data_IF_483554844402
#
_entry.id   IF_483554844402
#
_cell.length_a   1.000
_cell.length_b   1.000
_cell.length_c   1.000
_cell.angle_alpha   90.00
_cell.angle_beta   90.00
_cell.angle_gamma   90.00
#
_symmetry.space_group_name_H-M   'P 1'
#
loop_
_entity.id
_entity.type
_entity.pdbx_description
1 polymer ?
#
# COMPACT_ATOMS: atom_id res chain seq x y z
N UNK A 1 36.63 -8.73 -28.12
CA UNK A 1 36.96 -10.14 -27.09
C UNK A 1 35.65 -9.72 -25.75
N UNK A 2 35.03 -10.78 -26.21
CA UNK A 2 33.66 -10.40 -25.06
C UNK A 2 34.53 -11.11 -23.89
N UNK A 3 34.48 -10.77 -22.54
CA UNK A 3 34.34 -11.73 -21.49
C UNK A 3 32.95 -11.76 -20.81
N UNK A 4 32.19 -12.89 -21.13
CA UNK A 4 30.88 -13.65 -20.64
C UNK A 4 31.62 -13.66 -18.77
N UNK A 5 30.65 -12.67 -18.22
CA UNK A 5 30.36 -13.04 -16.73
C UNK A 5 29.71 -14.22 -16.62
N UNK A 6 28.98 -15.49 -16.77
CA UNK A 6 28.81 -16.36 -16.20
C UNK A 6 28.46 -16.26 -14.71
N UNK A 7 27.21 -15.73 -14.05
CA UNK A 7 27.09 -15.00 -12.50
C UNK A 7 26.52 -16.80 -12.36
N UNK A 8 27.47 -17.90 -12.12
CA UNK A 8 26.78 -19.04 -11.31
C UNK A 8 26.25 -19.15 -10.42
N UNK A 9 24.59 -19.27 -10.18
CA UNK A 9 23.71 -18.99 -9.00
C UNK A 9 23.59 -20.70 -8.29
N UNK A 10 24.54 -20.57 -7.12
CA UNK A 10 24.83 -21.93 -6.27
C UNK A 10 22.93 -21.87 -5.45
N UNK A 11 22.73 -22.54 -5.50
CA UNK A 11 20.96 -22.79 -5.51
C UNK A 11 21.54 -23.69 -4.14
N UNK A 12 21.77 -23.35 -3.04
CA UNK A 12 21.66 -23.88 -1.33
C UNK A 12 20.05 -24.14 -1.40
N UNK A 13 19.57 -25.14 -1.02
CA UNK A 13 18.21 -25.49 -0.57
C UNK A 13 18.36 -25.77 1.00
N UNK A 14 17.54 -25.09 1.87
CA UNK A 14 17.57 -24.83 3.23
C UNK A 14 16.52 -26.03 3.19
N UNK A 15 16.45 -27.04 2.96
CA UNK A 15 14.97 -28.16 3.44
C UNK A 15 14.79 -27.97 4.58
N UNK A 16 14.03 -27.17 4.70
CA UNK A 16 12.98 -27.00 6.71
C UNK A 16 12.15 -28.31 6.64
N UNK A 17 12.32 -29.41 7.26
CA UNK A 17 11.38 -30.29 7.45
C UNK A 17 10.34 -29.65 8.65
N UNK A 18 8.84 -29.22 8.18
CA UNK A 18 8.43 -28.89 9.53
C UNK A 18 7.22 -29.57 8.94
N UNK A 19 6.81 -30.59 9.57
CA UNK A 19 5.21 -31.38 9.19
C UNK A 19 4.42 -30.15 9.69
N UNK A 20 2.97 -30.36 9.49
CA UNK A 20 1.54 -29.34 10.22
C UNK A 20 1.61 -28.08 10.01
N UNK A 21 0.59 -28.03 9.13
CA UNK A 21 -0.15 -27.08 8.73
C UNK A 21 -0.25 -26.33 7.31
N UNK A 22 0.86 -26.37 6.48
CA UNK A 22 0.55 -26.21 5.08
C UNK A 22 0.81 -24.17 4.79
N UNK A 23 1.25 -23.76 5.92
CA UNK A 23 1.67 -22.24 6.03
C UNK A 23 3.23 -22.21 6.40
N UNK A 24 3.63 -21.50 5.10
CA UNK A 24 4.70 -21.33 4.89
C UNK A 24 5.73 -20.05 5.89
N UNK A 25 6.48 -20.35 6.59
CA UNK A 25 7.36 -19.68 7.55
C UNK A 25 8.48 -18.61 6.65
N UNK A 26 8.63 -17.29 7.28
CA UNK A 26 9.12 -16.21 6.20
C UNK A 26 10.11 -15.48 7.56
N UNK A 27 10.98 -16.25 8.15
CA UNK A 27 12.06 -15.94 8.85
C UNK A 27 12.69 -14.85 8.48
N UNK A 28 13.06 -13.72 8.63
CA UNK A 28 14.22 -12.50 8.34
C UNK A 28 15.38 -12.84 8.79
N UNK A 29 15.63 -13.24 10.03
CA UNK A 29 16.57 -13.58 10.80
C UNK A 29 17.73 -13.88 9.86
N UNK A 30 17.19 -15.12 9.12
CA UNK A 30 18.19 -15.96 8.30
C UNK A 30 18.56 -15.33 7.27
N UNK A 31 18.14 -14.38 6.74
CA UNK A 31 18.39 -13.81 5.88
C UNK A 31 20.55 -13.10 5.54
N UNK A 32 20.82 -13.55 4.76
CA UNK A 32 21.83 -13.04 4.87
C UNK A 32 22.15 -12.26 3.51
N UNK A 33 21.74 -12.68 2.54
CA UNK A 33 22.29 -11.93 1.41
C UNK A 33 21.32 -10.61 0.69
N UNK A 34 22.01 -9.52 0.73
CA UNK A 34 21.28 -8.56 -0.10
C UNK A 34 20.91 -8.49 -1.51
N UNK A 35 20.50 -7.93 -1.89
CA UNK A 35 19.84 -8.20 -3.42
C UNK A 35 19.17 -6.83 -3.77
N UNK A 36 19.73 -6.37 -5.36
CA UNK A 36 18.88 -5.33 -6.11
C UNK A 36 17.58 -5.99 -6.78
N UNK A 37 16.56 -5.08 -6.58
CA UNK A 37 15.32 -5.54 -6.62
C UNK A 37 14.77 -4.99 -8.06
N UNK A 38 14.91 -5.24 -9.24
CA UNK A 38 14.63 -4.28 -10.27
C UNK A 38 13.00 -4.44 -10.66
N UNK A 39 12.69 -3.20 -10.75
CA UNK A 39 10.83 -2.63 -11.04
C UNK A 39 10.48 -3.58 -11.72
N UNK A 40 11.43 -3.79 -13.02
CA UNK A 40 10.77 -4.40 -14.04
C UNK A 40 10.30 -6.10 -13.44
N UNK A 41 10.96 -6.48 -11.90
CA UNK A 41 10.46 -7.87 -11.53
C UNK A 41 9.01 -7.34 -10.41
N UNK A 42 8.87 -6.18 -9.99
CA UNK A 42 7.36 -6.42 -9.33
C UNK A 42 6.44 -5.84 -10.11
N UNK A 43 6.72 -5.32 -11.50
CA UNK A 43 5.63 -4.63 -12.78
C UNK A 43 5.58 -5.26 -13.88
N UNK A 44 4.26 -5.73 -14.59
CA UNK A 44 4.40 -5.99 -15.96
C UNK A 44 4.93 -4.96 -16.89
N UNK A 45 4.43 -3.67 -16.89
CA UNK A 45 4.06 -2.84 -17.75
C UNK A 45 4.56 -1.33 -16.68
N UNK A 46 5.29 -0.53 -17.08
CA UNK A 46 5.11 0.58 -16.69
C UNK A 46 5.63 1.61 -17.50
N UNK A 47 5.28 2.89 -17.00
CA UNK A 47 5.12 4.19 -17.67
C UNK A 47 5.07 5.25 -16.72
N UNK A 48 5.67 6.63 -17.56
CA UNK A 48 5.69 7.77 -16.58
C UNK A 48 4.60 8.66 -17.07
N UNK A 49 3.99 9.47 -16.22
CA UNK A 49 2.51 10.18 -16.05
C UNK A 49 3.36 11.80 -15.32
N UNK A 50 3.37 12.48 -16.39
CA UNK A 50 3.29 14.11 -15.56
C UNK A 50 1.88 14.38 -15.41
N UNK A 51 1.59 14.92 -14.75
CA UNK A 51 0.02 15.52 -14.19
C UNK A 51 0.11 16.74 -14.68
N UNK A 52 -0.77 17.37 -15.24
CA UNK A 52 -1.20 18.47 -15.93
C UNK A 52 -0.89 19.47 -14.52
N UNK A 53 -0.46 20.50 -15.30
CA UNK A 53 -0.30 21.25 -14.00
C UNK A 53 -1.12 22.72 -14.41
N UNK A 54 -2.47 23.01 -13.25
CA UNK A 54 -3.28 24.05 -13.64
C UNK A 54 -3.12 24.73 -12.34
N UNK A 55 -3.27 26.12 -12.55
CA UNK A 55 -3.83 26.40 -11.53
C UNK A 55 -4.50 26.48 -10.09
N UNK A 56 -6.14 25.75 -10.51
CA UNK A 56 -6.96 25.44 -9.47
C UNK A 56 -6.87 23.86 -9.20
N UNK A 57 -5.57 22.99 -9.54
CA UNK A 57 -4.90 21.92 -9.12
C UNK A 57 -3.65 21.86 -9.10
N UNK A 58 -2.96 22.47 -8.00
CA UNK A 58 -1.83 22.10 -7.50
C UNK A 58 -1.71 20.81 -6.47
N UNK A 59 -1.00 19.68 -6.57
CA UNK A 59 -1.56 18.97 -6.50
C UNK A 59 -0.71 18.58 -4.73
N UNK A 60 -1.26 17.88 -3.78
CA UNK A 60 -1.13 16.88 -2.81
C UNK A 60 -0.53 15.55 -2.75
N UNK A 61 0.21 15.08 -1.62
CA UNK A 61 1.08 14.29 -1.78
C UNK A 61 0.53 12.99 -2.04
N UNK A 62 -0.91 12.63 -1.76
CA UNK A 62 -1.60 11.11 -2.24
C UNK A 62 -1.75 10.71 -3.57
N UNK A 63 -1.85 9.87 -4.34
CA UNK A 63 -2.42 9.39 -5.09
C UNK A 63 -3.04 7.72 -5.71
N UNK A 64 -3.68 7.75 -5.99
CA UNK A 64 -4.21 6.33 -6.24
C UNK A 64 -4.71 6.56 -7.81
N UNK A 65 -3.90 5.43 -8.77
CA UNK A 65 -4.07 5.23 -9.89
C UNK A 65 -4.37 3.85 -10.40
N UNK A 66 -5.19 4.38 -11.66
CA UNK A 66 -6.05 2.82 -11.91
C UNK A 66 -5.41 2.83 -14.01
N UNK A 67 -6.69 2.29 -14.28
CA UNK A 67 -6.03 1.85 -15.72
C UNK A 67 -6.85 3.15 -16.60
N UNK A 68 -7.91 3.87 -16.14
CA UNK A 68 -8.71 4.75 -16.89
C UNK A 68 -8.35 6.36 -15.87
N UNK A 69 -8.30 5.95 -14.56
CA UNK A 69 -8.02 7.33 -14.14
C UNK A 69 -7.01 7.17 -12.78
N UNK A 70 -6.42 8.85 -12.58
CA UNK A 70 -5.61 9.01 -11.11
C UNK A 70 -6.65 10.02 -10.56
N UNK A 71 -6.58 9.83 -8.98
CA UNK A 71 -7.50 10.45 -7.98
C UNK A 71 -5.71 10.68 -6.97
N UNK A 72 -5.97 11.75 -6.77
CA UNK A 72 -5.25 12.77 -5.72
C UNK A 72 -6.04 13.08 -5.20
N UNK A 73 -5.44 13.18 -4.04
CA UNK A 73 -6.20 14.06 -2.58
C UNK A 73 -5.22 14.20 -1.04
N UNK A 74 -5.58 15.34 -0.76
CA UNK A 74 -4.45 15.65 0.31
C UNK A 74 -5.46 16.80 1.63
N UNK A 75 -5.06 17.76 2.26
CA UNK A 75 -5.70 18.04 3.13
C UNK A 75 -6.66 19.22 2.69
N UNK A 76 -6.71 19.75 1.35
CA UNK A 76 -7.95 20.62 0.79
C UNK A 76 -8.75 20.03 -0.39
N UNK A 77 -7.90 19.34 -1.08
CA UNK A 77 -8.92 19.16 -2.50
C UNK A 77 -8.50 17.95 -2.79
N UNK A 78 -9.52 17.12 -3.67
CA UNK A 78 -9.69 15.69 -4.89
C UNK A 78 -9.61 16.06 -6.20
N UNK A 79 -8.85 15.70 -6.92
CA UNK A 79 -8.84 15.88 -7.87
C UNK A 79 -8.70 14.66 -8.83
N UNK A 80 -9.60 14.85 -10.14
CA UNK A 80 -9.53 13.53 -11.00
C UNK A 80 -8.80 13.82 -12.35
N UNK A 81 -8.00 12.92 -12.87
CA UNK A 81 -6.63 12.94 -13.37
C UNK A 81 -7.09 11.58 -15.07
N UNK A 82 -7.10 12.32 -15.82
CA UNK A 82 -7.18 10.63 -17.01
C UNK A 82 -6.04 10.27 -16.74
N UNK A 83 -5.93 8.76 -17.43
CA UNK A 83 -4.65 7.60 -17.11
C UNK A 83 -3.35 8.70 -17.75
N UNK A 84 -3.03 9.27 -18.84
CA UNK A 84 -1.99 10.19 -19.16
C UNK A 84 -1.83 11.06 -18.63
N UNK A 85 -2.92 11.93 -17.73
CA UNK A 85 -2.04 12.64 -16.56
C UNK A 85 -2.69 14.00 -16.71
N UNK A 86 -4.13 14.08 -17.65
CA UNK A 86 -4.70 15.18 -18.04
C UNK A 86 -5.77 15.58 -17.07
N UNK A 87 -5.74 16.73 -16.65
CA UNK A 87 -6.68 17.38 -16.01
C UNK A 87 -7.89 17.04 -16.52
N UNK A 88 -9.30 16.26 -15.33
CA UNK A 88 -10.51 15.96 -15.59
C UNK A 88 -10.96 17.16 -15.07
N UNK A 89 -10.88 16.92 -13.92
CA UNK A 89 -11.75 17.88 -12.55
C UNK A 89 -11.66 17.85 -11.29
N UNK A 90 -12.38 18.66 -10.40
CA UNK A 90 -11.74 18.51 -9.40
C UNK A 90 -13.65 17.52 -8.34
N UNK A 91 -13.28 17.07 -7.56
CA UNK A 91 -14.16 15.81 -7.12
C UNK A 91 -14.96 16.15 -5.86
N UNK A 92 -13.67 16.76 -5.07
CA UNK A 92 -14.02 17.29 -3.71
C UNK A 92 -13.38 18.37 -2.67
N UNK A 93 -13.65 18.94 -1.76
CA UNK A 93 -13.14 19.60 -1.05
C UNK A 93 -13.80 19.56 0.72
N UNK A 94 -12.09 20.35 1.23
CA UNK A 94 -12.22 20.08 2.86
C UNK A 94 -13.38 20.64 3.10
N UNK A 95 -14.13 20.21 3.98
CA UNK A 95 -15.27 20.94 4.79
C UNK A 95 -16.55 20.07 4.67
N UNK A 96 -17.77 20.21 5.20
CA UNK A 96 -18.61 18.80 6.07
C UNK A 96 -20.29 19.16 5.36
N UNK A 97 -20.11 19.61 4.07
CA UNK A 97 -20.97 19.23 3.03
C UNK A 97 -21.13 17.94 2.57
N UNK A 98 -22.17 17.67 2.14
CA UNK A 98 -22.08 16.34 1.23
C UNK A 98 -21.14 16.19 0.42
N UNK A 99 -20.21 14.94 0.16
CA UNK A 99 -19.72 15.11 -0.97
C UNK A 99 -18.12 15.92 -0.49
N UNK A 100 -17.89 16.38 0.30
CA UNK A 100 -16.78 17.35 1.29
C UNK A 100 -16.32 16.30 2.14
N UNK A 101 -14.92 16.54 2.40
CA UNK A 101 -14.13 15.57 3.52
C UNK A 101 -12.85 16.67 4.42
N UNK A 102 -12.42 16.01 5.69
CA UNK A 102 -11.93 16.67 6.74
C UNK A 102 -10.60 15.98 6.64
N UNK A 103 -10.20 14.95 6.48
CA UNK A 103 -9.35 13.99 6.66
C UNK A 103 -9.78 12.86 5.88
N UNK A 104 -9.14 12.14 4.66
CA UNK A 104 -9.27 11.09 4.21
C UNK A 104 -8.53 9.89 4.78
N UNK A 105 -9.02 8.70 5.17
CA UNK A 105 -8.21 7.75 6.42
C UNK A 105 -8.16 6.45 4.84
N UNK A 106 -9.33 5.98 4.06
CA UNK A 106 -9.04 5.07 2.67
C UNK A 106 -9.75 5.37 2.09
N UNK A 107 -9.44 4.94 0.98
CA UNK A 107 -9.76 5.40 -0.73
C UNK A 107 -9.30 4.62 -1.59
N UNK A 108 -10.27 3.62 -2.48
CA UNK A 108 -10.80 2.91 -3.13
C UNK A 108 -11.24 3.27 -4.53
N UNK A 109 -11.05 2.76 -5.60
CA UNK A 109 -11.64 3.18 -7.29
C UNK A 109 -12.06 1.81 -7.52
N UNK A 110 -13.59 1.42 -8.24
CA UNK A 110 -14.39 1.15 -8.33
C UNK A 110 -14.45 1.59 -10.37
N UNK A 111 -13.33 1.56 -11.35
CA UNK A 111 -13.02 1.71 -12.56
C UNK A 111 -14.43 1.31 -14.04
N UNK A 112 -14.67 0.03 -12.80
CA UNK A 112 -15.97 -0.60 -14.01
C UNK A 112 -17.08 0.01 -13.69
N UNK A 113 -17.25 0.43 -12.78
CA UNK A 113 -18.69 1.04 -11.84
C UNK A 113 -18.95 2.45 -12.07
N UNK A 114 -17.43 2.91 -12.12
CA UNK A 114 -17.03 4.75 -12.39
C UNK A 114 -17.51 4.97 -11.10
N UNK A 115 -16.90 4.59 -9.78
CA UNK A 115 -17.19 5.04 -8.73
C UNK A 115 -15.84 5.18 -7.74
N UNK A 116 -15.96 6.29 -6.68
CA UNK A 116 -15.17 6.25 -5.95
C UNK A 116 -15.54 6.22 -4.80
N UNK A 117 -14.93 5.08 -3.90
CA UNK A 117 -15.33 5.06 -2.58
C UNK A 117 -14.28 5.65 -1.84
N UNK A 118 -14.58 6.18 -0.54
CA UNK A 118 -13.53 7.35 0.75
C UNK A 118 -14.21 7.55 1.67
N UNK A 119 -13.56 6.99 3.07
CA UNK A 119 -13.62 6.88 4.09
C UNK A 119 -13.69 8.38 4.98
N UNK A 120 -13.78 9.18 5.83
CA UNK A 120 -14.10 10.50 6.26
C UNK A 120 -13.65 10.82 7.78
N UNK A 121 -12.46 10.89 8.06
CA UNK A 121 -12.45 11.39 10.23
C UNK A 121 -13.78 11.77 10.13
N UNK A 122 -14.02 13.24 9.36
CA UNK A 122 -15.24 13.41 10.02
C UNK A 122 -16.14 13.42 10.04
N UNK A 123 -16.35 12.07 9.16
CA UNK A 123 -17.92 11.40 9.03
C UNK A 123 -17.73 9.91 9.41
N UNK A 124 -18.00 9.93 10.65
CA UNK A 124 -18.20 8.38 11.68
C UNK A 124 -19.25 7.83 10.61
N UNK A 125 -18.59 6.30 10.69
CA UNK A 125 -19.58 5.53 10.00
C UNK A 125 -20.73 5.10 8.86
N UNK A 126 -19.98 6.14 7.98
CA UNK A 126 -20.33 6.13 6.50
C UNK A 126 -18.52 5.83 5.34
N UNK A 127 -19.07 5.71 4.40
CA UNK A 127 -18.24 5.47 3.30
C UNK A 127 -19.01 6.20 1.84
N UNK A 128 -18.47 7.35 1.82
CA UNK A 128 -18.79 8.26 0.82
C UNK A 128 -18.55 7.65 -0.60
N UNK A 129 -19.58 7.86 -1.51
CA UNK A 129 -19.42 7.53 -2.47
C UNK A 129 -19.44 8.98 -3.57
N UNK A 130 -18.90 8.89 -4.80
CA UNK A 130 -18.36 10.31 -6.21
C UNK A 130 -18.53 9.02 -7.43
N UNK A 131 -19.30 9.38 -8.17
CA UNK A 131 -19.69 9.23 -9.61
C UNK A 131 -18.46 9.91 -10.75
N UNK A 132 -17.65 8.85 -10.90
CA UNK A 132 -16.63 9.42 -11.65
C UNK A 132 -16.64 10.21 -12.88
N UNK A 133 -18.01 8.93 -13.14
CA UNK A 133 -18.38 9.98 -15.02
C UNK A 133 -19.24 11.36 -14.62
N UNK A 134 -19.45 11.95 -13.74
CA UNK A 134 -19.76 13.38 -13.75
C UNK A 134 -19.28 14.28 -12.66
N UNK A 135 -18.27 13.78 -11.52
CA UNK A 135 -17.65 13.98 -9.96
C UNK A 135 -18.79 14.45 -8.98
N UNK A 136 -19.61 13.89 -9.33
CA UNK A 136 -20.57 14.42 -8.20
C UNK A 136 -21.04 13.23 -7.50
N UNK A 137 -21.13 13.81 -5.90
CA UNK A 137 -21.81 12.94 -5.07
C UNK A 137 -23.12 12.42 -5.10
N UNK A 138 -23.03 10.74 -4.95
CA UNK A 138 -23.97 10.23 -5.25
C UNK A 138 -24.76 9.75 -3.80
N UNK A 139 -24.16 9.46 -2.81
CA UNK A 139 -24.59 8.79 -1.43
C UNK A 139 -23.57 8.76 -0.40
N UNK A 140 -23.79 8.11 0.89
CA UNK A 140 -23.12 7.57 1.67
C UNK A 140 -23.59 5.85 1.93
N UNK A 141 -22.58 4.92 1.89
CA UNK A 141 -22.56 3.67 1.81
C UNK A 141 -22.35 3.55 3.95
N UNK A 142 -23.23 2.89 4.34
CA UNK A 142 -23.01 2.47 6.11
C UNK A 142 -21.89 1.69 6.50
N UNK A 143 -21.23 2.79 7.09
CA UNK A 143 -19.56 2.15 7.63
C UNK A 143 -20.17 1.51 9.02
N UNK A 144 -19.68 0.09 8.95
CA UNK A 144 -19.53 -0.97 9.90
C UNK A 144 -18.87 -0.82 10.89
N UNK A 145 -19.35 -0.69 12.15
CA UNK A 145 -18.45 0.02 13.19
C UNK A 145 -17.39 0.82 13.05
N UNK A 146 -17.68 1.82 12.24
CA UNK A 146 -17.00 3.20 12.41
C UNK A 146 -16.84 3.21 11.02
N UNK A 147 -15.61 4.51 10.68
CA UNK A 147 -14.95 4.37 9.14
C UNK A 147 -13.98 3.17 9.01
N UNK A 148 -13.97 2.81 7.65
CA UNK A 148 -12.93 1.50 7.62
C UNK A 148 -11.62 2.80 7.31
N UNK A 149 -10.58 1.90 7.87
CA UNK A 149 -9.02 2.51 7.73
C UNK A 149 -8.04 1.70 6.80
N UNK A 150 -8.44 0.97 6.18
CA UNK A 150 -8.71 0.32 4.42
C UNK A 150 -9.89 -0.24 3.91
N UNK A 151 -9.87 0.27 2.60
CA UNK A 151 -10.61 -0.62 1.89
C UNK A 151 -9.96 -0.88 0.31
N UNK A 152 -10.93 -1.83 -0.12
CA UNK A 152 -10.38 -2.41 -1.57
C UNK A 152 -11.44 -3.07 -1.88
N UNK A 153 -11.59 -2.86 -3.40
CA UNK A 153 -12.68 -3.74 -4.10
C UNK A 153 -11.93 -4.60 -4.63
N UNK A 154 -12.99 -5.79 -4.68
CA UNK A 154 -12.52 -7.17 -5.12
C UNK A 154 -13.55 -7.76 -6.56
N UNK A 155 -13.23 -8.03 -7.46
CA UNK A 155 -14.09 -8.42 -8.38
C UNK A 155 -14.88 -7.15 -8.62
N UNK A 156 -16.29 -7.53 -9.15
CA UNK A 156 -17.14 -6.19 -9.57
C UNK A 156 -17.78 -5.76 -8.91
N UNK A 157 -17.95 -5.80 -7.26
CA UNK A 157 -18.58 -5.48 -6.67
C UNK A 157 -18.47 -6.12 -5.15
N UNK A 158 -17.60 -6.07 -4.72
CA UNK A 158 -17.08 -6.80 -2.96
C UNK A 158 -16.11 -5.63 -2.89
N UNK A 159 -16.88 -4.63 -2.09
CA UNK A 159 -16.07 -3.71 -1.10
C UNK A 159 -15.42 -4.25 0.33
N UNK A 160 -14.13 -5.06 0.89
CA UNK A 160 -13.64 -4.99 1.58
C UNK A 160 -13.30 -3.84 2.77
N UNK A 161 -13.67 -4.39 3.69
CA UNK A 161 -12.80 -2.85 4.66
C UNK A 161 -12.41 -3.22 5.82
N UNK A 162 -11.22 -2.84 6.39
CA UNK A 162 -11.04 -3.11 7.61
C UNK A 162 -11.21 -1.51 9.09
N UNK A 163 -12.54 -2.15 9.63
CA UNK A 163 -12.48 -0.76 10.59
C UNK A 163 -11.29 -0.22 11.35
N UNK A 164 -11.44 0.65 11.41
CA UNK A 164 -10.87 1.48 12.25
C UNK A 164 -11.19 0.58 13.64
N UNK A 165 -10.49 -0.04 13.99
CA UNK A 165 -10.73 -0.98 15.54
C UNK A 165 -11.09 0.04 16.56
N UNK A 166 -12.14 0.01 16.81
CA UNK A 166 -12.55 0.92 17.95
C UNK A 166 -12.83 -0.45 19.03
N UNK A 167 -12.84 -0.06 20.43
CA UNK A 167 -12.90 -1.38 21.45
C UNK A 167 -14.12 -1.85 21.13
N UNK A 168 -14.98 -1.74 20.39
CA UNK A 168 -17.19 -2.21 19.55
C UNK A 168 -16.82 -2.88 18.60
N UNK A 169 -15.40 -3.11 17.86
CA UNK A 169 -15.59 -3.44 16.52
C UNK A 169 -15.99 -5.18 16.60
N UNK A 170 -17.46 -5.78 16.38
CA UNK A 170 -17.32 -7.20 16.25
C UNK A 170 -16.79 -8.01 15.29
N UNK A 171 -15.96 -7.27 14.05
CA UNK A 171 -15.04 -7.60 12.83
C UNK A 171 -13.91 -7.30 12.91
N UNK A 172 -12.70 -7.84 12.42
CA UNK A 172 -11.54 -7.48 11.90
C UNK A 172 -11.29 -6.40 10.94
N UNK A 173 -11.98 -7.80 10.06
CA UNK A 173 -12.66 -7.04 8.28
C UNK A 173 -13.69 -7.32 8.05
N UNK A 174 -14.47 -6.92 7.67
CA UNK A 174 -15.77 -6.99 6.99
C UNK A 174 -15.98 -6.66 5.53
N UNK A 175 -17.04 -7.03 4.31
CA UNK A 175 -17.02 -7.03 3.32
C UNK A 175 -18.98 -6.26 2.96
N UNK A 176 -18.52 -5.62 2.01
CA UNK A 176 -20.21 -4.89 1.75
C UNK A 176 -20.03 -5.20 0.14
N UNK A 177 -21.43 -5.25 -0.11
CA UNK A 177 -21.76 -5.16 -1.82
C UNK A 177 -21.06 -3.55 -2.30
N UNK A 178 -20.67 -3.07 -3.20
CA UNK A 178 -20.91 -1.85 -4.00
C UNK A 178 -21.89 -0.80 -3.45
N UNK A 179 -23.36 -1.73 -3.27
CA UNK A 179 -24.14 -0.79 -2.92
C UNK A 179 -24.57 -0.60 -1.17
N UNK A 180 -24.02 -0.90 -0.68
CA UNK A 180 -23.53 -1.02 1.22
C UNK A 180 -24.37 -2.01 1.83
N UNK A 181 -24.79 -2.99 1.21
CA UNK A 181 -25.33 -4.50 1.57
C UNK A 181 -23.98 -5.34 2.42
N UNK A 182 -24.40 -5.61 3.69
CA UNK A 182 -23.66 -6.15 4.54
C UNK A 182 -23.47 -7.54 3.84
N UNK A 183 -22.45 -8.17 3.48
CA UNK A 183 -22.47 -9.87 3.06
C UNK A 183 -21.66 -10.70 4.13
N UNK A 184 -20.36 -10.30 4.70
CA UNK A 184 -19.72 -11.03 6.37
C UNK A 184 -19.01 -10.46 6.53
N UNK A 185 -18.13 -11.52 7.21
CA UNK A 185 -16.82 -10.43 8.21
C UNK A 185 -16.31 -11.57 8.86
N UNK A 186 -15.35 -11.72 9.04
CA UNK A 186 -14.01 -12.20 9.97
C UNK A 186 -14.28 -11.65 11.63
N UNK A 187 -14.47 -12.26 12.05
CA UNK A 187 -15.10 -11.63 13.77
C UNK A 187 -13.59 -11.68 14.78
N UNK A 188 -13.58 -10.37 15.52
CA UNK A 188 -12.69 -10.78 16.29
C UNK A 188 -12.44 -11.64 16.88
N UNK A 189 -11.13 -11.93 17.19
CA UNK A 189 -11.19 -13.39 18.54
C UNK A 189 -10.76 -12.24 19.43
N UNK A 190 -11.65 -12.86 20.71
CA UNK A 190 -11.83 -12.01 22.00
C UNK A 190 -10.38 -11.43 22.68
N UNK A 191 -10.71 -9.75 22.61
CA UNK A 191 -10.39 -9.03 23.85
C UNK A 191 -9.16 -9.65 24.70
N UNK A 192 -7.80 -9.67 23.82
CA UNK A 192 -6.60 -8.95 24.20
C UNK A 192 -7.01 -7.70 24.20
N UNK A 193 -6.24 -7.07 25.12
CA UNK A 193 -6.40 -5.79 25.31
C UNK A 193 -5.56 -5.13 23.81
N UNK A 194 -6.40 -4.01 23.48
CA UNK A 194 -6.20 -3.56 22.28
C UNK A 194 -4.89 -2.78 21.60
N UNK A 195 -3.82 -3.48 21.61
CA UNK A 195 -2.58 -2.86 21.26
C UNK A 195 -2.63 -2.74 19.72
N UNK A 196 -3.20 -2.08 19.10
CA UNK A 196 -3.71 -2.23 17.60
C UNK A 196 -2.11 -1.53 17.14
N UNK A 197 -1.15 -2.60 16.28
CA UNK A 197 -0.51 -1.99 15.17
C UNK A 197 -1.18 -1.40 14.10
N UNK A 198 -0.60 -0.37 13.57
CA UNK A 198 -1.42 0.55 12.47
C UNK A 198 -0.93 -0.22 11.36
N UNK A 199 -0.25 -0.85 11.03
CA UNK A 199 0.13 -1.69 10.06
C UNK A 199 -0.34 -2.64 9.53
N UNK A 200 -1.94 -2.81 9.30
CA UNK A 200 -2.88 -4.44 9.00
C UNK A 200 -2.10 -3.97 7.52
N UNK A 201 -2.41 -4.72 6.39
CA UNK A 201 -2.49 -4.91 5.47
C UNK A 201 -3.74 -5.89 4.77
N UNK A 202 -4.22 -5.09 3.35
CA UNK A 202 -5.45 -5.57 2.32
C UNK A 202 -5.24 -5.19 1.39
N UNK A 203 -4.73 -6.21 0.20
CA UNK A 203 -4.74 -6.25 -1.02
C UNK A 203 -5.10 -6.79 -1.88
N UNK A 204 -5.24 -7.50 -3.21
CA UNK A 204 -4.88 -8.64 -4.05
C UNK A 204 -3.96 -9.28 -4.65
N UNK A 205 -3.43 -10.52 -4.75
CA UNK A 205 -2.66 -11.06 -5.38
C UNK A 205 -3.66 -12.92 -6.04
N UNK A 206 -3.37 -12.91 -7.27
CA UNK A 206 -3.43 -13.80 -8.24
C UNK A 206 -4.94 -14.56 -7.70
N UNK A 207 -5.93 -13.01 -8.12
CA UNK A 207 -7.04 -13.03 -7.91
C UNK A 207 -7.92 -13.40 -6.56
N UNK A 208 -7.26 -13.57 -5.65
CA UNK A 208 -7.10 -13.47 -4.22
C UNK A 208 -7.38 -12.46 -2.84
N UNK A 209 -8.22 -12.18 -2.43
CA UNK A 209 -8.17 -10.91 -1.72
C UNK A 209 -7.19 -11.52 -0.38
N UNK A 210 -6.27 -10.87 -0.01
CA UNK A 210 -5.36 -11.03 1.00
C UNK A 210 -5.50 -10.24 2.47
N UNK A 211 -5.71 -10.29 3.47
CA UNK A 211 -5.33 -9.59 4.49
C UNK A 211 -4.04 -9.93 5.59
N UNK A 212 -3.36 -9.17 6.50
CA UNK A 212 -2.83 -9.27 7.15
C UNK A 212 -3.05 -8.18 8.57
N UNK A 213 -3.74 -8.67 9.79
CA UNK A 213 -4.29 -7.76 10.91
C UNK A 213 -2.78 -7.23 11.62
N UNK A 214 -3.13 -6.11 11.51
CA UNK A 214 -2.20 -5.05 12.65
C UNK A 214 -1.59 -5.81 14.05
N UNK A 215 -2.55 -6.90 14.01
CA UNK A 215 -1.84 -7.56 15.55
C UNK A 215 -0.94 -9.28 15.47
N UNK A 216 -1.30 -9.93 14.40
CA UNK A 216 -0.70 -10.90 13.56
C UNK A 216 0.23 -10.83 12.64
N UNK A 217 1.70 -11.66 12.71
CA UNK A 217 2.61 -11.59 11.42
C UNK A 217 2.24 -12.51 10.52
N UNK A 218 0.57 -12.83 10.66
CA UNK A 218 -0.13 -14.01 9.20
C UNK A 218 -0.73 -13.29 8.75
N UNK A 219 -0.15 -13.39 7.22
CA UNK A 219 -1.09 -13.34 5.87
C UNK A 219 -2.09 -14.19 5.35
N UNK A 220 -3.34 -13.96 5.74
CA UNK A 220 -4.53 -15.07 5.66
C UNK A 220 -4.94 -14.53 3.86
N UNK A 221 -4.63 -15.66 2.98
CA UNK A 221 -6.48 -15.32 2.58
C UNK A 221 -7.70 -15.74 2.90
N UNK A 222 -8.33 -14.57 2.27
CA UNK A 222 -9.52 -14.66 2.98
C UNK A 222 -10.75 -14.42 1.80
N UNK A 223 -12.20 -14.56 2.40
CA UNK A 223 -13.39 -14.50 1.56
C UNK A 223 -14.21 -13.63 2.27
N UNK A 224 -15.28 -13.63 2.24
CA UNK A 224 -16.28 -12.64 3.05
C UNK A 224 -16.88 -13.31 4.86
N UNK A 225 -16.22 -14.63 4.60
CA UNK A 225 -16.60 -14.67 5.84
C UNK A 225 -15.48 -15.74 6.35
N UNK A 226 -14.25 -16.11 5.53
CA UNK A 226 -13.03 -16.92 6.30
C UNK A 226 -12.32 -16.83 6.03
N UNK A 227 -11.03 -16.75 6.57
CA UNK A 227 -9.68 -16.73 6.03
C UNK A 227 -8.85 -18.14 6.35
N UNK A 228 -7.87 -18.71 5.48
CA UNK A 228 -7.00 -19.40 5.86
C UNK A 228 -5.39 -19.09 5.74
N UNK A 229 -4.74 -19.19 6.91
CA UNK A 229 -3.58 -18.72 6.22
C UNK A 229 -2.55 -19.14 5.51
N UNK A 230 -1.65 -18.47 4.81
CA UNK A 230 -0.59 -18.66 3.74
C UNK A 230 0.31 -18.78 4.19
N UNK A 231 0.97 -17.21 4.76
CA UNK A 231 2.38 -17.06 5.22
C UNK A 231 2.41 -16.60 6.58
N UNK A 232 3.33 -16.89 7.20
CA UNK A 232 3.60 -16.79 8.72
C UNK A 232 5.24 -15.80 8.33
N UNK A 233 5.24 -14.44 8.54
CA UNK A 233 5.96 -13.52 8.81
C UNK A 233 6.99 -13.80 10.39
N UNK A 234 8.29 -14.00 10.46
CA UNK A 234 9.02 -14.10 12.06
C UNK A 234 10.14 -12.94 11.81
N UNK A 235 9.81 -11.78 12.09
CA UNK A 235 10.38 -10.33 12.78
C UNK A 235 11.37 -10.66 13.56
N UNK A 236 11.54 -11.29 14.78
CA UNK A 236 12.12 -11.49 15.32
C UNK A 236 11.83 -11.32 17.21
N UNK A 237 11.44 -9.85 17.64
CA UNK A 237 11.22 -9.52 19.02
C UNK A 237 9.63 -9.16 18.63
N UNK A 238 8.65 -9.49 19.17
CA UNK A 238 7.92 -9.02 19.80
C UNK A 238 7.97 -8.54 21.31
N UNK A 239 7.42 -7.39 21.18
CA UNK A 239 6.79 -6.72 22.34
C UNK A 239 6.21 -7.47 23.38
N UNK A 240 6.32 -8.05 24.44
CA UNK A 240 5.83 -9.40 25.45
C UNK A 240 5.61 -7.96 26.85
N UNK A 241 5.85 -7.18 27.27
CA UNK A 241 5.68 -6.49 28.68
C UNK A 241 5.20 -5.30 28.57
N UNK A 242 5.55 -4.46 27.45
CA UNK A 242 5.00 -3.28 27.42
C UNK A 242 5.39 -2.21 27.88
N UNK A 243 6.42 -2.01 28.38
CA UNK A 243 7.46 -1.60 29.80
C UNK A 243 7.83 -0.49 28.84
N UNK A 244 8.14 0.64 29.21
CA UNK A 244 8.78 1.90 28.82
C UNK A 244 10.35 1.27 27.91
N UNK A 245 10.62 1.50 27.20
CA UNK A 245 12.07 1.39 26.83
C UNK A 245 12.25 0.34 26.02
N UNK A 246 10.73 -0.78 26.41
CA UNK A 246 11.26 -2.32 25.54
C UNK A 246 10.78 -1.75 24.13
N UNK A 247 12.39 -2.66 23.60
CA UNK A 247 11.95 -2.58 22.08
C UNK A 247 11.65 -4.07 21.38
N UNK A 248 11.07 -3.91 20.35
CA UNK A 248 10.45 -4.90 19.44
C UNK A 248 10.83 -4.94 17.87
N UNK A 249 10.07 -5.42 16.81
CA UNK A 249 9.80 -5.55 15.97
C UNK A 249 8.57 -6.08 15.26
N UNK A 250 8.57 -5.44 14.31
CA UNK A 250 6.93 -5.57 13.37
C UNK A 250 7.36 -5.92 12.12
N UNK A 251 6.43 -6.38 11.52
CA UNK A 251 6.05 -6.51 10.13
C UNK A 251 4.80 -5.67 9.39
N UNK A 252 5.72 -4.64 8.41
CA UNK A 252 4.69 -3.99 7.52
C UNK A 252 4.93 -4.36 6.11
N UNK A 253 3.56 -4.84 5.50
CA UNK A 253 3.44 -5.33 4.25
C UNK A 253 3.21 -4.27 3.52
N UNK A 254 4.50 -3.84 2.60
CA UNK A 254 4.51 -3.27 1.25
C UNK A 254 3.13 -3.39 -0.30
N UNK A 255 3.34 -5.03 -0.54
CA UNK A 255 2.94 -5.37 -1.65
C UNK A 255 2.89 -6.28 -1.86
N UNK A 256 1.64 -7.47 -2.10
CA UNK A 256 2.10 -8.96 -2.49
C UNK A 256 1.81 -8.70 -4.28
N UNK A 257 2.22 -9.59 -5.11
CA UNK A 257 2.01 -9.95 -6.43
C UNK A 257 1.82 -11.15 -6.51
N UNK A 258 1.45 -11.43 -7.75
CA UNK A 258 1.52 -12.96 -7.95
C UNK A 258 2.50 -14.16 -7.63
N UNK A 259 3.90 -12.69 -7.79
CA UNK A 259 5.21 -13.72 -7.64
C UNK A 259 6.11 -13.41 -6.69
N UNK A 260 5.45 -12.15 -6.09
CA UNK A 260 6.54 -11.55 -4.79
C UNK A 260 5.51 -11.23 -4.10
N UNK A 261 6.36 -10.84 -2.72
CA UNK A 261 5.61 -10.65 -1.65
C UNK A 261 6.66 -9.21 -0.97
N UNK A 262 6.85 -8.20 -0.98
CA UNK A 262 7.38 -6.61 -0.49
C UNK A 262 6.84 -6.14 0.82
N UNK A 263 7.84 -6.17 1.82
CA UNK A 263 7.82 -6.07 2.74
C UNK A 263 8.74 -5.33 4.20
N UNK A 264 8.79 -4.68 4.56
CA UNK A 264 9.38 -3.90 5.66
C UNK A 264 9.55 -4.89 7.09
N UNK A 265 10.65 -4.87 7.80
CA UNK A 265 10.84 -5.17 9.03
C UNK A 265 11.00 -3.66 9.71
N UNK A 266 10.18 -3.74 10.33
CA UNK A 266 10.48 -2.02 11.35
C UNK A 266 10.89 -2.37 12.52
N UNK A 267 11.52 -1.38 13.51
CA UNK A 267 11.93 -1.32 14.64
C UNK A 267 11.44 -0.61 15.10
N UNK A 268 10.86 -1.21 16.79
CA UNK A 268 9.97 -0.29 17.42
C UNK A 268 10.48 -0.28 19.18
N UNK A 269 9.55 0.16 19.57
CA UNK A 269 10.28 0.87 20.99
C UNK A 269 8.78 1.04 21.55
N UNK A 270 8.30 1.01 22.76
CA UNK A 270 7.64 1.54 23.46
C UNK A 270 8.02 3.00 24.56
N UNK A 271 7.45 4.09 24.11
CA UNK A 271 7.83 5.02 24.75
C UNK A 271 7.01 5.99 25.45
N UNK A 272 7.01 6.37 26.59
CA UNK A 272 5.69 7.16 27.30
C UNK A 272 5.40 8.38 26.88
N UNK A 273 4.11 8.14 26.80
CA UNK A 273 3.00 9.19 26.04
C UNK A 273 3.38 10.49 27.25
N UNK A 274 2.65 12.00 26.66
CA UNK A 274 2.91 12.94 27.28
C UNK A 274 1.74 12.86 28.35
N UNK A 275 0.48 11.71 27.91
CA UNK A 275 -0.61 11.54 28.59
C UNK A 275 -0.54 10.53 29.61
N UNK A 276 0.32 9.82 29.64
CA UNK A 276 0.55 8.90 31.31
C UNK A 276 0.36 7.33 30.58
N UNK A 277 0.56 7.49 28.72
CA UNK A 277 0.20 5.79 28.90
C UNK A 277 1.27 5.87 27.33
N UNK A 278 2.07 4.22 27.71
CA UNK A 278 2.76 3.99 26.97
C UNK A 278 2.46 3.85 25.06
N UNK A 279 3.23 4.68 24.21
CA UNK A 279 2.64 4.43 23.19
C UNK A 279 3.89 3.50 22.36
N UNK A 280 3.64 2.99 21.41
CA UNK A 280 4.65 2.34 20.06
C UNK A 280 4.88 3.33 19.19
N UNK A 281 6.05 3.53 19.30
CA UNK A 281 7.29 4.86 18.63
C UNK A 281 8.03 3.32 17.72
N UNK A 282 8.62 4.02 16.39
CA UNK A 282 9.83 3.69 15.83
C UNK A 282 10.97 4.07 16.68
N UNK A 283 12.12 3.04 16.70
CA UNK A 283 13.50 3.32 16.95
C UNK A 283 14.22 4.37 16.09
N UNK A 284 14.19 5.41 16.33
CA UNK A 284 14.93 6.44 16.01
C UNK A 284 16.46 6.19 15.30
N UNK A 285 17.10 4.94 15.87
CA UNK A 285 18.43 4.81 15.79
C UNK A 285 18.72 3.37 15.00
N UNK A 286 17.43 2.60 14.20
CA UNK A 286 17.88 1.66 13.48
C UNK A 286 16.27 1.76 12.24
N UNK A 287 17.10 1.92 11.07
CA UNK A 287 16.43 2.04 9.59
C UNK A 287 15.46 0.71 9.63
N UNK A 288 14.53 1.04 9.21
CA UNK A 288 13.66 -0.29 8.52
C UNK A 288 14.15 -0.89 7.46
N UNK A 289 13.90 -2.61 7.26
CA UNK A 289 15.04 -3.43 6.74
C UNK A 289 13.83 -4.21 5.38
N UNK A 290 14.09 -3.51 4.41
CA UNK A 290 13.13 -3.79 3.53
C UNK A 290 13.56 -5.41 2.76
N UNK A 291 12.38 -6.34 2.52
CA UNK A 291 12.54 -7.92 2.25
C UNK A 291 11.62 -8.03 1.13
N UNK A 292 11.77 -8.78 0.02
CA UNK A 292 11.28 -9.87 -1.04
C UNK A 292 11.18 -10.92 -0.60
N UNK A 293 10.05 -11.85 -0.16
CA UNK A 293 10.04 -13.34 -0.32
C UNK A 293 9.34 -13.59 -2.02
N UNK A 294 10.47 -14.24 -2.86
CA UNK A 294 10.21 -14.51 -4.37
C UNK A 294 9.57 -16.32 -4.46
N UNK A 295 7.90 -16.21 -4.70
CA UNK A 295 7.17 -17.28 -4.31
C UNK A 295 7.39 -18.66 -5.32
N UNK A 296 7.67 -18.32 -6.43
CA UNK A 296 8.22 -19.07 -7.41
C UNK A 296 9.53 -19.88 -7.26
N UNK A 297 10.65 -18.82 -6.85
CA UNK A 297 12.42 -19.44 -6.22
C UNK A 297 12.36 -19.82 -4.73
N UNK A 298 10.86 -19.70 -4.14
CA UNK A 298 11.40 -19.76 -2.66
C UNK A 298 12.19 -19.54 -1.89
N UNK A 299 12.31 -18.44 -2.55
CA UNK A 299 13.57 -17.49 -1.66
C UNK A 299 13.47 -16.13 -0.91
N UNK A 300 13.74 -16.19 -0.02
CA UNK A 300 14.03 -14.60 0.89
C UNK A 300 15.23 -13.53 1.43
N UNK A 301 14.85 -12.59 0.35
CA UNK A 301 15.99 -11.81 0.09
C UNK A 301 15.68 -10.18 1.21
N UNK A 302 16.74 -9.82 1.57
CA UNK A 302 16.94 -8.34 1.77
C UNK A 302 17.18 -7.04 0.67
N UNK A 303 15.91 -6.51 0.88
CA UNK A 303 16.39 -5.39 -0.63
C UNK A 303 17.41 -4.45 -0.22
N UNK A 304 18.64 -3.92 -0.88
CA UNK A 304 19.66 -3.01 -0.75
C UNK A 304 18.75 -1.86 -1.29
N UNK A 305 18.50 -1.78 -2.69
CA UNK A 305 17.98 -0.72 -3.22
C UNK A 305 16.76 -1.52 -4.18
N UNK A 306 15.41 -0.78 -4.82
CA UNK A 306 15.18 -0.90 -6.07
C UNK A 306 15.41 -0.15 -7.08
N UNK A 307 15.45 -0.83 -8.22
CA UNK A 307 16.60 0.11 -9.51
C UNK A 307 15.29 -0.14 -10.41
N UNK A 308 14.91 1.05 -10.97
CA UNK A 308 13.81 1.20 -11.96
C UNK A 308 14.66 1.14 -13.52
N UNK A 309 14.70 -0.27 -13.95
CA UNK A 309 16.07 -0.54 -14.82
C UNK A 309 14.99 0.38 -16.38
N UNK A 310 13.77 0.69 -16.44
CA UNK A 310 13.39 1.58 -17.37
C UNK A 310 13.96 3.20 -17.50
N UNK A 311 14.19 3.44 -16.35
CA UNK A 311 14.67 4.82 -15.71
C UNK A 311 15.87 5.36 -15.54
N UNK A 312 17.06 4.33 -15.73
CA UNK A 312 18.18 4.00 -15.16
C UNK A 312 18.71 4.71 -14.00
N UNK A 313 17.96 4.70 -12.86
CA UNK A 313 18.06 4.95 -11.82
C UNK A 313 17.89 4.34 -10.37
N UNK A 314 18.36 4.31 -9.15
CA UNK A 314 17.79 3.51 -7.97
C UNK A 314 17.34 4.49 -6.91
N UNK A 315 16.45 3.64 -6.48
CA UNK A 315 15.81 4.51 -5.53
C UNK A 315 16.35 4.31 -4.20
N UNK A 316 16.40 5.32 -3.18
CA UNK A 316 16.91 4.98 -1.91
C UNK A 316 15.61 4.94 -0.91
N UNK A 317 14.83 5.65 -1.38
CA UNK A 317 13.29 5.46 -0.12
C UNK A 317 11.99 5.00 -1.55
N UNK A 318 11.62 3.96 -0.63
CA UNK A 318 10.40 3.32 -1.07
C UNK A 318 9.10 3.72 -0.09
N UNK A 319 8.38 5.01 -0.82
CA UNK A 319 7.14 5.11 -0.56
C UNK A 319 6.08 5.03 -1.90
N UNK A 320 5.85 3.77 -1.77
CA UNK A 320 4.90 3.23 -2.77
C UNK A 320 3.63 3.41 -2.13
N UNK A 321 2.85 4.31 -3.28
CA UNK A 321 0.93 3.88 -3.38
C UNK A 321 0.65 2.69 -3.90
N UNK A 322 -0.06 2.21 -3.27
CA UNK A 322 -0.43 0.80 -3.82
C UNK A 322 -1.71 0.79 -4.15
N UNK A 323 -1.98 1.21 -4.97
CA UNK A 323 -3.84 0.48 -5.82
C UNK A 323 -4.31 -0.44 -6.06
N UNK A 324 -4.87 -1.28 -6.08
CA UNK A 324 -5.71 -2.90 -6.69
C UNK A 324 -4.72 -3.50 -7.45
N UNK A 325 -4.13 -2.41 -8.61
CA UNK A 325 -3.50 -3.40 -9.64
C UNK A 325 -2.11 -2.21 -10.02
N UNK A 326 -1.77 -1.36 -9.18
CA UNK A 326 -0.61 -0.48 -9.39
C UNK A 326 0.26 -0.24 -8.50
N UNK A 327 1.60 -0.26 -8.76
CA UNK A 327 2.45 0.45 -7.86
C UNK A 327 2.78 2.04 -8.70
N UNK A 328 2.27 3.01 -7.54
CA UNK A 328 2.65 4.41 -7.76
C UNK A 328 3.88 4.99 -7.36
N UNK A 329 5.10 5.59 -7.49
CA UNK A 329 5.75 5.92 -7.24
C UNK A 329 5.92 7.53 -7.63
N UNK A 330 5.53 8.18 -6.91
CA UNK A 330 5.28 10.38 -7.14
C UNK A 330 6.69 10.59 -6.83
N UNK A 331 7.20 11.35 -7.88
CA UNK A 331 8.47 12.35 -7.87
C UNK A 331 7.81 13.59 -8.01
N UNK A 332 8.55 15.10 -7.14
CA UNK A 332 8.34 16.18 -7.14
C UNK A 332 9.17 16.46 -8.81
N UNK A 333 8.36 17.49 -9.53
CA UNK A 333 8.87 17.67 -10.89
C UNK A 333 10.45 18.40 -10.71
N UNK A 334 10.92 18.84 -9.84
CA UNK A 334 12.37 19.22 -9.76
C UNK A 334 13.54 18.18 -9.24
N UNK A 335 12.83 17.14 -8.84
CA UNK A 335 12.81 15.93 -8.21
C UNK A 335 13.32 14.92 -9.35
N UNK A 336 12.76 14.84 -10.34
CA UNK A 336 12.73 13.71 -11.45
C UNK A 336 13.48 14.72 -12.22
N UNK A 337 13.21 16.13 -12.55
CA UNK A 337 14.35 16.46 -13.47
C UNK A 337 15.77 16.05 -13.26
N UNK A 338 15.52 16.29 -11.82
CA UNK A 338 17.31 15.89 -11.99
C UNK A 338 18.03 14.95 -11.99
N UNK A 339 16.98 14.15 -11.95
CA UNK A 339 17.10 12.07 -11.89
C UNK A 339 17.23 12.42 -13.84
N UNK A 340 17.12 12.69 -14.19
CA UNK A 340 16.92 12.73 -15.55
C UNK A 340 17.37 13.56 -16.45
N UNK A 341 18.44 13.97 -16.25
CA UNK A 341 19.25 15.38 -16.77
C UNK A 341 20.07 14.76 -17.56
N UNK A 342 20.52 13.24 -17.47
CA UNK A 342 21.65 13.06 -17.99
C UNK A 342 21.13 13.19 -19.61
N UNK A 343 21.97 13.67 -20.71
CA UNK A 343 21.82 13.77 -21.93
C UNK A 343 21.62 12.22 -22.77
N UNK A 344 21.94 10.78 -21.92
CA UNK A 344 21.75 9.87 -22.61
C UNK A 344 20.69 9.13 -21.68
N UNK A 345 19.19 9.87 -20.93
CA UNK A 345 18.28 9.01 -20.42
C UNK A 345 17.33 9.24 -21.57
N UNK A 346 16.79 8.02 -21.69
CA UNK A 346 15.77 8.38 -23.00
C UNK A 346 14.32 8.92 -22.66
N UNK A 347 14.42 9.84 -21.50
CA UNK A 347 13.44 10.61 -21.08
C UNK A 347 13.76 11.96 -21.09
N UNK A 348 15.19 12.53 -21.40
CA UNK A 348 15.81 13.69 -21.89
C UNK A 348 14.68 14.29 -22.45
N UNK A 349 14.19 14.18 -23.14
CA UNK A 349 12.94 15.72 -23.79
C UNK A 349 11.79 15.71 -22.55
N UNK A 350 11.34 14.82 -21.27
CA UNK A 350 10.56 15.10 -20.60
C UNK A 350 11.61 16.36 -19.58
N UNK A 351 12.96 16.21 -19.64
CA UNK A 351 14.03 17.51 -18.66
C UNK A 351 13.36 18.84 -19.29
N UNK A 352 13.04 18.67 -20.35
CA UNK A 352 13.27 20.45 -21.19
C UNK A 352 11.20 20.82 -20.74
N UNK A 353 10.87 20.04 -21.16
CA UNK A 353 8.82 19.97 -20.95
C UNK A 353 8.62 20.08 -19.63
N UNK A 354 9.61 19.48 -18.37
CA UNK A 354 8.95 19.95 -17.62
C UNK A 354 9.56 20.92 -16.53
N UNK A 355 8.71 21.91 -15.86
CA UNK A 355 9.26 22.93 -14.77
C UNK A 355 9.68 22.66 -13.52
N UNK A 356 10.08 23.16 -12.74
CA UNK A 356 10.65 22.74 -11.51
C UNK A 356 9.32 22.70 -10.51
N UNK A 357 8.60 24.06 -11.10
CA UNK A 357 7.44 24.08 -10.16
C UNK A 357 6.20 23.32 -10.80
N UNK A 358 6.19 22.16 -11.65
CA UNK A 358 5.18 21.47 -12.18
C UNK A 358 4.38 20.69 -11.25
N UNK A 359 3.10 20.27 -11.52
CA UNK A 359 2.59 18.84 -10.76
C UNK A 359 3.57 17.79 -10.63
N UNK A 360 3.50 16.69 -10.09
CA UNK A 360 4.40 15.45 -9.49
C UNK A 360 4.08 14.75 -11.07
N UNK A 361 5.90 14.49 -10.92
CA UNK A 361 5.40 12.92 -12.13
C UNK A 361 5.23 11.61 -11.35
N UNK A 362 4.47 10.75 -11.82
CA UNK A 362 4.73 9.61 -11.36
C UNK A 362 4.87 8.24 -12.52
N UNK A 363 5.56 7.51 -11.72
CA UNK A 363 6.19 6.42 -12.43
C UNK A 363 4.95 5.55 -11.59
N UNK A 364 3.91 4.86 -13.01
CA UNK A 364 3.30 3.74 -12.68
C UNK A 364 3.84 2.39 -13.05
N UNK A 365 3.60 1.43 -12.63
CA UNK A 365 3.78 -0.12 -12.74
C UNK A 365 2.80 -0.40 -12.46
N UNK A 366 2.35 -1.69 -13.61
CA UNK A 366 1.18 -2.03 -13.28
C UNK A 366 1.43 -3.47 -13.09
N UNK A 367 0.92 -3.61 -11.64
CA UNK A 367 1.50 -4.73 -11.00
C UNK A 367 1.53 -6.45 -11.87
N UNK A 368 1.88 -7.18 -12.08
CA UNK A 368 1.91 -8.70 -12.03
C UNK A 368 1.07 -9.31 -11.51
N UNK A 369 -0.30 -9.71 -11.82
CA UNK A 369 -1.30 -10.74 -11.32
C UNK A 369 -1.37 -11.91 -11.55
#
# INVERSE_FOLDING_TARGET
>A
MLKDILISMIIWVVVGCGNGSGVKRLDTRAVEKDTVLKWSQLVGESRLVGLETKEEALLNDYFRAGEKYIITYGNEEMYQFAADGTYIRKLASYGRAPGEYQNIIALTVDEPGERLYFSDYGRQNSIQVINLKNGEYENSLPGIYGFPKKMILAGDSVLYCIPLLLKDAAYEIYALTSSGQFLGGIKKETCREERQKNHSYLGIAGGFVHYMSGITDTLYRITTDTRKPEYYFHAGYYLKEFKPDEKGEEIEMIVETSRFILFDRLFIRMADSRFGKNIITYDENRDPETYVFDKLNDGLFKVKSIYFDDLDFELEDYLFEVSEHYLCQSFSAMKFRERIKSANSPYHDWYNAIADDDNPVLVLGKVRN
#
